data_IF_361662233103
#
_entry.id   IF_361662233103
#
_cell.length_a   1.000
_cell.length_b   1.000
_cell.length_c   1.000
_cell.angle_alpha   90.00
_cell.angle_beta   90.00
_cell.angle_gamma   90.00
#
_symmetry.space_group_name_H-M   'P 1'
#
loop_
_entity.id
_entity.type
_entity.pdbx_description
1 polymer ?
#
# COMPACT_ATOMS: atom_id res chain seq x y z
N UNK A 1 14.14 -11.59 -10.77
CA UNK A 1 13.70 -11.41 -11.58
C UNK A 1 12.23 -10.54 -10.39
N UNK A 2 11.98 -9.14 -10.74
CA UNK A 2 10.92 -8.62 -9.90
C UNK A 2 9.88 -8.31 -11.08
N UNK A 3 8.81 -8.34 -10.26
CA UNK A 3 7.34 -8.10 -10.96
C UNK A 3 6.63 -7.07 -10.19
N UNK A 4 5.32 -6.81 -10.82
CA UNK A 4 4.89 -5.74 -9.36
C UNK A 4 3.20 -5.61 -9.97
N UNK A 5 2.36 -5.60 -9.38
CA UNK A 5 0.98 -5.77 -9.71
C UNK A 5 0.68 -3.84 -8.98
N UNK A 6 -0.26 -3.20 -9.68
CA UNK A 6 -0.49 -2.23 -9.18
C UNK A 6 -2.23 -2.35 -8.38
N UNK A 7 -2.70 -1.38 -7.58
CA UNK A 7 -3.79 -1.01 -6.74
C UNK A 7 -3.90 0.49 -6.83
N UNK A 8 -5.58 0.75 -7.29
CA UNK A 8 -5.73 1.80 -7.10
C UNK A 8 -6.84 1.95 -5.84
N UNK A 9 -6.88 3.25 -4.76
CA UNK A 9 -7.83 3.11 -3.62
C UNK A 9 -8.11 4.57 -3.59
N UNK A 10 -9.27 5.07 -3.24
CA UNK A 10 -9.57 6.44 -2.77
C UNK A 10 -9.30 6.86 -1.57
N UNK A 11 -8.51 7.44 -0.74
CA UNK A 11 -9.36 7.67 0.56
C UNK A 11 -8.84 9.52 0.88
N UNK A 12 -9.02 9.82 2.23
CA UNK A 12 -9.13 10.72 2.38
C UNK A 12 -8.43 10.99 3.88
N UNK A 13 -7.09 11.88 3.80
CA UNK A 13 -6.15 12.41 4.89
C UNK A 13 -5.98 13.46 5.52
N UNK A 14 -5.42 13.87 6.21
CA UNK A 14 -5.20 15.21 7.17
C UNK A 14 -3.51 14.82 7.38
N UNK A 15 -2.50 15.75 7.04
CA UNK A 15 -0.84 15.17 7.51
C UNK A 15 -1.07 16.73 9.12
N UNK A 16 -1.33 16.17 10.39
CA UNK A 16 -1.21 16.70 11.33
C UNK A 16 0.38 16.91 11.91
N UNK A 17 1.39 16.72 11.13
CA UNK A 17 2.72 17.17 11.38
C UNK A 17 3.22 18.42 10.64
N UNK A 18 2.56 19.35 9.75
CA UNK A 18 3.01 19.90 8.88
C UNK A 18 2.14 21.60 9.44
N UNK A 19 3.52 22.44 9.15
CA UNK A 19 2.86 23.99 9.31
C UNK A 19 1.79 24.33 9.31
N UNK A 20 1.67 24.88 10.75
CA UNK A 20 0.00 25.93 10.56
C UNK A 20 -0.44 26.68 9.29
N UNK A 21 -1.73 26.16 8.71
CA UNK A 21 -2.04 26.86 7.11
C UNK A 21 -1.06 25.86 5.74
N UNK A 22 -1.07 24.76 6.33
CA UNK A 22 -0.16 24.11 5.25
C UNK A 22 -1.40 23.30 4.69
N UNK A 23 -1.57 23.69 3.33
CA UNK A 23 -2.63 22.87 2.58
C UNK A 23 -2.92 21.48 2.87
N UNK A 24 -1.79 20.55 3.16
CA UNK A 24 -1.95 19.20 3.60
C UNK A 24 -2.58 18.68 5.28
N UNK A 25 -2.12 20.14 5.86
CA UNK A 25 -3.03 20.21 6.84
C UNK A 25 -4.45 20.00 7.52
N UNK A 26 -5.32 20.05 6.09
CA UNK A 26 -6.53 20.22 6.06
C UNK A 26 -6.79 18.88 5.40
N UNK A 27 -7.99 18.26 5.71
CA UNK A 27 -8.86 17.36 5.44
C UNK A 27 -9.22 17.25 3.53
N UNK A 28 -8.58 16.19 3.23
CA UNK A 28 -8.83 16.33 1.63
C UNK A 28 -8.73 14.81 1.29
N UNK A 29 -8.87 14.35 0.10
CA UNK A 29 -9.47 13.39 -0.51
C UNK A 29 -8.28 13.09 -1.71
N UNK A 30 -7.92 12.07 -1.76
CA UNK A 30 -7.35 11.87 -3.48
C UNK A 30 -7.06 10.43 -3.75
N UNK A 31 -6.88 9.85 -4.88
CA UNK A 31 -6.43 8.84 -5.18
C UNK A 31 -4.89 8.46 -4.78
N UNK A 32 -4.72 7.36 -4.59
CA UNK A 32 -3.54 6.61 -3.92
C UNK A 32 -3.39 5.68 -4.69
N UNK A 33 -2.10 5.44 -5.98
CA UNK A 33 -1.84 4.17 -6.96
C UNK A 33 -0.67 3.67 -5.74
N UNK A 34 -1.12 2.01 -5.67
CA UNK A 34 0.17 1.14 -4.69
C UNK A 34 0.66 0.33 -6.03
N UNK A 35 2.09 0.06 -5.85
CA UNK A 35 2.62 -0.98 -6.38
C UNK A 35 3.41 -1.76 -5.64
N UNK A 36 2.95 -3.13 -5.69
CA UNK A 36 3.27 -4.21 -5.05
C UNK A 36 4.29 -4.86 -5.57
N UNK A 37 5.70 -5.15 -5.21
CA UNK A 37 6.81 -5.55 -6.02
C UNK A 37 6.98 -6.86 -5.27
N UNK A 38 7.11 -8.04 -6.35
CA UNK A 38 7.90 -9.33 -5.76
C UNK A 38 8.97 -9.71 -6.50
N UNK A 39 9.81 -10.35 -5.86
CA UNK A 39 11.13 -10.97 -6.56
C UNK A 39 11.33 -12.28 -6.37
N UNK A 40 11.75 -12.99 -7.04
CA UNK A 40 12.18 -14.36 -7.10
C UNK A 40 12.50 -14.75 -8.00
N UNK A 41 12.53 -16.51 -8.08
CA UNK A 41 13.17 -16.84 -9.20
C UNK A 41 11.60 -17.39 -10.23
N UNK A 42 11.91 -17.78 -11.35
CA UNK A 42 10.94 -18.38 -12.09
C UNK A 42 10.29 -19.50 -11.86
N UNK A 43 9.52 -20.18 -11.51
CA UNK A 43 9.40 -21.72 -11.06
C UNK A 43 9.07 -22.11 -12.98
N UNK A 44 9.91 -23.26 -13.13
CA UNK A 44 9.78 -23.79 -14.35
C UNK A 44 9.10 -24.45 -14.80
N UNK A 45 7.76 -25.06 -13.66
CA UNK A 45 6.64 -25.53 -14.76
C UNK A 45 5.37 -24.56 -14.63
N UNK A 46 5.48 -23.40 -13.76
CA UNK A 46 4.30 -22.66 -13.77
C UNK A 46 4.62 -21.15 -14.51
N UNK A 47 5.80 -21.25 -14.53
CA UNK A 47 6.39 -19.82 -15.35
C UNK A 47 6.32 -18.81 -14.50
N UNK A 48 6.01 -18.73 -13.34
CA UNK A 48 5.95 -17.24 -12.31
C UNK A 48 6.37 -17.78 -11.18
N UNK A 49 6.78 -16.52 -10.65
CA UNK A 49 7.46 -16.47 -9.51
C UNK A 49 6.08 -16.44 -8.66
N UNK A 50 5.03 -15.98 -8.42
CA UNK A 50 3.63 -15.95 -7.46
C UNK A 50 2.74 -15.77 -8.94
N UNK A 51 1.69 -16.27 -8.70
CA UNK A 51 0.13 -16.18 -9.55
C UNK A 51 -0.37 -14.84 -8.95
N UNK A 52 -0.83 -13.65 -9.40
CA UNK A 52 -1.23 -12.74 -9.06
C UNK A 52 -1.99 -12.35 -8.55
N UNK A 53 -3.25 -13.76 -8.78
CA UNK A 53 -4.37 -13.50 -8.03
C UNK A 53 -4.33 -14.01 -6.48
N UNK A 54 -3.14 -14.79 -6.19
CA UNK A 54 -2.91 -14.63 -4.78
C UNK A 54 -2.17 -13.16 -4.49
N UNK A 55 -1.62 -12.48 -5.17
CA UNK A 55 -1.29 -11.20 -4.29
C UNK A 55 -2.59 -10.35 -3.97
N UNK A 56 -3.58 -10.47 -5.05
CA UNK A 56 -4.94 -9.69 -4.96
C UNK A 56 -5.47 -10.27 -3.57
N UNK A 57 -5.42 -11.35 -3.84
CA UNK A 57 -6.13 -12.43 -2.34
C UNK A 57 -5.47 -11.60 -0.83
N UNK A 58 -4.12 -11.67 -1.12
CA UNK A 58 -3.27 -11.48 0.14
C UNK A 58 -3.78 -9.29 0.10
N UNK A 59 -3.56 -8.95 -0.69
CA UNK A 59 -3.76 -7.57 -0.75
C UNK A 59 -5.60 -6.85 -0.21
N UNK A 60 -6.45 -7.70 -0.25
CA UNK A 60 -7.82 -7.69 -0.31
C UNK A 60 -8.24 -6.81 0.74
N UNK A 61 -7.97 -7.74 1.95
CA UNK A 61 -8.07 -7.15 3.34
C UNK A 61 -7.51 -5.46 3.65
N UNK A 62 -6.27 -5.75 3.01
CA UNK A 62 -5.79 -4.28 3.74
C UNK A 62 -6.36 -3.17 2.64
N UNK A 63 -6.41 -3.45 1.52
CA UNK A 63 -7.35 -2.59 0.22
C UNK A 63 -8.79 -2.08 0.82
N UNK A 64 -9.36 -2.62 1.34
CA UNK A 64 -10.75 -2.74 2.15
C UNK A 64 -10.21 -1.65 3.60
N UNK A 65 -9.68 -1.93 3.94
CA UNK A 65 -9.07 -0.83 4.98
C UNK A 65 -8.85 0.63 4.72
N UNK A 66 -8.27 0.69 3.90
CA UNK A 66 -8.08 1.99 3.03
C UNK A 66 -8.94 2.51 2.22
N UNK A 67 -8.92 1.39 1.37
CA UNK A 67 -10.27 2.31 0.30
C UNK A 67 -11.35 3.05 1.13
N UNK A 68 -11.80 4.03 0.43
CA UNK A 68 -12.85 4.81 1.14
C UNK A 68 -13.13 5.07 2.47
N UNK A 69 -11.54 5.25 3.29
CA UNK A 69 -11.66 5.30 4.00
C UNK A 69 -10.79 6.67 4.74
N UNK A 70 -10.73 6.87 6.46
CA UNK A 70 -9.89 8.05 6.71
C UNK A 70 -8.88 7.24 7.49
N UNK A 71 -7.39 7.84 6.52
CA UNK A 71 -6.35 7.11 7.01
C UNK A 71 -6.22 7.43 8.17
N UNK A 72 -6.11 8.45 8.91
CA UNK A 72 -6.01 9.01 10.39
C UNK A 72 -6.80 8.38 11.42
N UNK A 73 -7.68 7.37 10.94
CA UNK A 73 -8.29 6.51 11.89
C UNK A 73 -7.90 5.39 12.13
N UNK A 74 -6.89 4.88 10.99
CA UNK A 74 -5.95 3.50 11.02
C UNK A 74 -5.33 3.57 11.56
N UNK A 75 -5.14 2.51 13.22
CA UNK A 75 -4.05 2.30 14.14
C UNK A 75 -2.81 2.27 12.80
N UNK A 76 -1.44 2.91 13.56
CA UNK A 76 -0.66 2.92 12.95
C UNK A 76 -0.55 3.97 11.85
N UNK A 77 -1.17 4.89 11.76
CA UNK A 77 -1.65 5.73 9.92
C UNK A 77 -2.01 7.15 10.55
N UNK A 78 -1.90 7.78 12.11
CA UNK A 78 -2.54 8.55 12.46
C UNK A 78 -1.91 9.66 11.85
N UNK A 79 -0.32 9.19 11.11
CA UNK A 79 0.48 10.77 10.47
C UNK A 79 0.37 9.96 8.97
N UNK A 80 -0.26 9.69 8.54
CA UNK A 80 -0.63 9.31 7.12
C UNK A 80 0.00 9.89 5.66
N UNK A 81 1.37 10.25 6.25
CA UNK A 81 2.44 10.40 4.61
C UNK A 81 2.26 8.87 3.63
N UNK A 82 2.86 9.40 2.61
CA UNK A 82 3.34 8.36 1.53
C UNK A 82 4.35 7.30 2.22
N UNK A 83 5.24 8.31 2.58
CA UNK A 83 6.22 7.22 3.29
C UNK A 83 5.86 6.71 4.56
N UNK A 84 4.87 6.83 5.35
CA UNK A 84 4.63 6.10 6.20
C UNK A 84 3.03 5.14 6.17
N UNK A 85 2.93 5.41 4.91
CA UNK A 85 1.56 4.63 4.21
C UNK A 85 2.54 3.35 3.28
N UNK A 86 3.52 3.67 2.80
CA UNK A 86 4.18 2.69 2.27
C UNK A 86 4.71 1.77 3.25
N UNK A 87 5.39 2.23 4.50
CA UNK A 87 5.78 1.51 5.74
C UNK A 87 4.55 0.62 6.07
N UNK A 88 3.67 1.06 6.87
CA UNK A 88 2.54 0.52 6.90
C UNK A 88 2.04 -0.76 6.19
N UNK A 89 1.42 -0.63 4.74
CA UNK A 89 1.32 -1.34 3.56
C UNK A 89 2.46 -2.58 3.96
N UNK A 90 4.17 -2.22 3.61
CA UNK A 90 4.93 -3.11 4.26
C UNK A 90 4.99 -4.12 4.87
N UNK A 91 4.35 -3.89 6.13
CA UNK A 91 4.10 -4.31 7.50
C UNK A 91 3.20 -5.51 7.22
N UNK A 92 2.20 -4.81 6.67
CA UNK A 92 1.17 -5.48 6.68
C UNK A 92 0.92 -6.57 5.33
N UNK A 93 2.01 -6.86 4.81
CA UNK A 93 1.83 -7.54 3.65
C UNK A 93 2.55 -8.65 3.68
N UNK A 94 4.34 -8.04 4.21
CA UNK A 94 5.21 -8.85 4.17
C UNK A 94 5.07 -9.88 5.23
N UNK A 95 4.39 -10.16 6.06
CA UNK A 95 4.52 -11.60 6.41
C UNK A 95 3.32 -13.14 5.86
N UNK A 96 2.40 -12.49 4.79
CA UNK A 96 1.68 -12.81 4.00
C UNK A 96 2.78 -13.20 2.61
N UNK A 97 3.40 -12.28 2.23
CA UNK A 97 3.85 -12.43 0.94
C UNK A 97 4.98 -11.82 1.28
N UNK A 98 6.11 -13.46 1.41
CA UNK A 98 7.49 -13.39 1.77
C UNK A 98 8.08 -12.55 0.77
N UNK A 99 8.09 -13.04 -1.01
CA UNK A 99 8.39 -12.25 -1.81
C UNK A 99 8.66 -11.10 -1.80
N UNK A 100 7.58 -10.40 -1.43
CA UNK A 100 7.41 -8.81 -1.26
C UNK A 100 9.14 -8.35 -0.92
N UNK A 101 9.22 -7.55 -1.83
CA UNK A 101 10.60 -6.84 -2.28
C UNK A 101 10.55 -5.49 -2.08
N UNK A 102 9.50 -4.78 -2.48
CA UNK A 102 8.86 -3.38 -2.55
C UNK A 102 7.81 -2.97 -2.33
N UNK A 103 7.25 -1.99 -2.10
CA UNK A 103 6.03 -1.04 -1.95
C UNK A 103 6.26 0.32 -2.04
N UNK A 104 5.54 0.61 -3.36
CA UNK A 104 5.61 2.46 -3.86
C UNK A 104 4.22 2.84 -3.80
N UNK A 105 4.37 4.29 -3.78
CA UNK A 105 3.31 5.03 -3.12
C UNK A 105 3.34 5.93 -4.36
N UNK A 106 2.69 6.19 -5.31
CA UNK A 106 2.06 7.45 -6.25
C UNK A 106 1.08 8.29 -6.04
#
# INVERSE_FOLDING_TARGET
>A
MELFKEFIFEAAHRLPHVPEGHKCGRLHGHSFRVAIYIEGDVDPYTGWIRDFSEIKAIFKPIYEQLDHNYLNDIPGLENPTSEVLAKWIWQQVKPLLPELSRVRIH
#
